data_IF_312505414334
#
_entry.id   IF_312505414334
#
_cell.length_a   1.000
_cell.length_b   1.000
_cell.length_c   1.000
_cell.angle_alpha   90.00
_cell.angle_beta   90.00
_cell.angle_gamma   90.00
#
_symmetry.space_group_name_H-M   'P 1'
#
loop_
_entity.id
_entity.type
_entity.pdbx_description
1 polymer ?
#
# COMPACT_ATOMS: atom_id res chain seq x y z
N UNK A 1 -17.99 -0.27 -13.61
CA UNK A 1 -16.51 0.40 -12.68
C UNK A 1 -16.60 2.10 -13.68
N UNK A 2 -16.04 2.36 -12.50
CA UNK A 2 -15.67 3.87 -13.30
C UNK A 2 -14.48 4.04 -13.93
N UNK A 3 -14.13 4.33 -15.73
CA UNK A 3 -13.12 4.34 -15.66
C UNK A 3 -12.43 5.69 -15.10
N UNK A 4 -11.02 5.32 -14.87
CA UNK A 4 -10.60 6.71 -14.44
C UNK A 4 -9.56 6.24 -15.44
N UNK A 5 -9.12 7.82 -15.80
CA UNK A 5 -8.31 7.55 -16.86
C UNK A 5 -6.93 8.76 -16.40
N UNK A 6 -7.39 10.00 -15.64
CA UNK A 6 -6.43 10.51 -15.44
C UNK A 6 -6.62 10.39 -12.92
N UNK A 7 -5.35 10.22 -12.54
CA UNK A 7 -6.01 10.66 -11.27
C UNK A 7 -4.90 11.88 -11.02
N UNK A 8 -5.25 13.39 -10.12
CA UNK A 8 -4.78 14.05 -9.64
C UNK A 8 -3.76 13.51 -8.41
N UNK A 9 -2.74 14.02 -8.52
CA UNK A 9 -1.24 14.36 -8.10
C UNK A 9 -0.46 15.09 -7.47
N UNK A 10 -0.52 15.82 -5.84
CA UNK A 10 0.04 16.75 -5.77
C UNK A 10 1.66 16.85 -5.45
N UNK A 11 2.64 17.26 -5.74
CA UNK A 11 4.05 17.30 -5.21
C UNK A 11 3.89 18.20 -3.97
N UNK A 12 4.37 17.39 -2.78
CA UNK A 12 4.77 18.41 -1.38
C UNK A 12 6.27 18.61 -1.36
N UNK A 13 6.79 17.74 -1.87
CA UNK A 13 8.62 18.33 -1.85
C UNK A 13 9.41 18.31 -3.04
N UNK A 14 10.08 19.02 -3.31
CA UNK A 14 10.91 19.71 -4.15
C UNK A 14 11.55 18.38 -5.11
N UNK A 15 11.75 17.50 -4.26
CA UNK A 15 12.60 16.04 -4.93
C UNK A 15 11.45 14.89 -4.79
N UNK A 16 10.13 15.44 -4.82
CA UNK A 16 8.81 14.40 -4.90
C UNK A 16 8.50 13.69 -6.40
N UNK A 17 8.81 12.62 -6.62
CA UNK A 17 8.92 12.29 -8.02
C UNK A 17 7.22 10.94 -8.28
N UNK A 18 6.91 11.87 -9.30
CA UNK A 18 5.82 11.47 -9.76
C UNK A 18 5.60 10.01 -10.17
N UNK A 19 4.35 8.84 -9.06
CA UNK A 19 4.92 7.55 -9.57
C UNK A 19 4.18 7.08 -10.36
N UNK A 20 5.29 5.94 -11.20
CA UNK A 20 5.69 5.85 -12.24
C UNK A 20 5.59 4.04 -12.03
N UNK A 21 4.68 3.31 -13.49
CA UNK A 21 4.81 2.26 -13.30
C UNK A 21 6.27 1.68 -14.58
N UNK A 22 6.84 0.80 -13.68
CA UNK A 22 8.40 0.55 -14.51
C UNK A 22 8.39 -0.09 -15.76
N UNK A 23 7.17 -0.77 -16.24
CA UNK A 23 6.81 -1.38 -17.29
C UNK A 23 5.39 -1.57 -17.99
N UNK A 24 5.15 -1.16 -19.31
CA UNK A 24 3.75 -1.34 -19.83
C UNK A 24 3.00 -2.38 -18.54
N UNK A 25 2.02 -1.94 -18.98
CA UNK A 25 0.76 -3.38 -18.16
C UNK A 25 0.84 -3.71 -17.01
N UNK A 26 2.46 -2.83 -15.88
CA UNK A 26 2.66 -2.93 -14.56
C UNK A 26 0.78 -2.76 -14.27
N UNK A 27 0.88 -3.13 -12.44
CA UNK A 27 -0.28 -2.97 -12.40
C UNK A 27 -0.13 -1.92 -10.98
N UNK A 28 1.40 -2.00 -10.17
CA UNK A 28 1.12 -1.06 -9.29
C UNK A 28 2.38 0.16 -10.19
N UNK A 29 2.25 1.32 -9.24
CA UNK A 29 3.02 2.47 -9.80
C UNK A 29 4.01 2.50 -8.55
N UNK A 30 5.19 2.76 -9.09
CA UNK A 30 6.77 2.74 -7.97
C UNK A 30 6.21 4.05 -7.11
N UNK A 31 6.34 4.07 -5.64
CA UNK A 31 6.69 5.12 -4.91
C UNK A 31 8.43 5.16 -4.10
N UNK A 32 8.64 6.48 -4.47
CA UNK A 32 9.82 6.45 -4.04
C UNK A 32 10.12 7.67 -2.56
N UNK A 33 11.00 7.43 -1.91
CA UNK A 33 11.38 8.28 -0.78
C UNK A 33 11.77 9.63 -1.18
N UNK A 34 11.82 10.55 -0.57
CA UNK A 34 12.28 11.72 -0.57
C UNK A 34 13.26 12.38 0.08
N UNK A 35 13.77 11.53 0.87
CA UNK A 35 14.90 11.43 2.22
C UNK A 35 15.49 10.30 2.68
N UNK A 36 16.69 10.13 3.05
CA UNK A 36 17.00 9.20 3.70
C UNK A 36 16.62 8.14 4.70
N UNK A 37 16.75 7.12 5.23
CA UNK A 37 16.39 6.58 6.12
C UNK A 37 17.23 5.63 6.54
N UNK A 38 17.33 4.53 7.52
CA UNK A 38 17.88 3.90 7.89
C UNK A 38 17.11 2.81 9.11
N UNK A 39 17.16 1.52 8.53
CA UNK A 39 16.22 0.75 9.54
C UNK A 39 17.13 -0.35 9.84
N UNK A 40 17.52 -0.30 11.49
CA UNK A 40 17.85 -1.88 11.90
C UNK A 40 17.05 -2.91 11.89
N UNK A 41 17.28 -4.32 11.87
CA UNK A 41 16.42 -5.34 12.33
C UNK A 41 15.34 -5.07 13.60
N UNK A 42 14.16 -5.50 12.97
CA UNK A 42 13.39 -4.66 13.65
C UNK A 42 12.76 -3.21 13.96
N UNK A 43 13.57 -2.36 13.73
CA UNK A 43 12.66 -1.55 13.26
C UNK A 43 11.61 -0.99 11.99
N UNK A 44 10.96 0.15 12.89
CA UNK A 44 9.87 0.48 11.40
C UNK A 44 10.09 2.04 11.64
N UNK A 45 9.78 2.68 10.38
CA UNK A 45 9.75 3.89 9.99
C UNK A 45 8.61 4.44 9.37
N UNK A 46 8.44 5.91 9.61
CA UNK A 46 7.41 6.23 8.60
C UNK A 46 7.97 7.24 7.48
N UNK A 47 7.79 6.62 6.34
CA UNK A 47 8.73 7.06 5.35
C UNK A 47 8.22 7.91 4.61
N UNK A 48 8.62 9.40 4.32
CA UNK A 48 7.44 10.13 3.12
C UNK A 48 8.01 10.26 1.81
N UNK A 49 7.12 10.11 0.86
CA UNK A 49 6.84 10.28 -0.32
C UNK A 49 6.90 11.21 -0.84
N UNK A 50 6.38 12.62 -0.13
CA UNK A 50 6.42 13.78 -0.63
C UNK A 50 5.11 14.14 -1.68
N UNK A 51 4.03 13.04 -1.56
CA UNK A 51 3.16 13.07 -2.93
C UNK A 51 1.62 13.03 -1.86
N UNK A 52 0.50 13.91 -2.24
CA UNK A 52 -0.87 13.78 -1.47
C UNK A 52 -1.75 13.44 -2.97
N UNK A 53 -2.48 12.53 -2.96
CA UNK A 53 -3.44 12.35 -4.21
C UNK A 53 -5.07 12.36 -3.92
N UNK A 54 -6.00 12.58 -5.02
CA UNK A 54 -7.25 12.80 -4.79
C UNK A 54 -7.45 11.48 -5.47
N UNK A 55 -7.96 10.67 -4.98
CA UNK A 55 -8.60 9.13 -5.39
C UNK A 55 -10.16 9.55 -5.29
N UNK A 56 -11.19 9.14 -6.57
CA UNK A 56 -12.26 9.36 -7.03
C UNK A 56 -13.04 8.49 -6.07
N UNK A 57 -14.13 8.81 -5.54
CA UNK A 57 -15.00 8.05 -4.98
C UNK A 57 -15.45 6.78 -5.67
N UNK A 58 -15.12 5.83 -4.54
CA UNK A 58 -15.29 4.15 -5.62
C UNK A 58 -13.72 3.29 -6.12
N UNK A 59 -12.79 4.00 -5.44
CA UNK A 59 -11.18 3.77 -5.39
C UNK A 59 -11.13 3.85 -4.34
N UNK A 60 -9.88 3.14 -4.15
CA UNK A 60 -8.82 3.31 -2.82
C UNK A 60 -7.60 2.62 -2.99
N UNK A 61 -6.57 3.25 -2.36
CA UNK A 61 -5.37 3.21 -2.76
C UNK A 61 -4.76 1.52 -1.62
N UNK A 62 -3.79 0.84 -2.26
CA UNK A 62 -3.11 0.29 -1.40
C UNK A 62 -1.94 0.41 -1.46
N UNK A 63 -1.18 0.76 -0.47
CA UNK A 63 0.31 0.67 -0.42
C UNK A 63 0.72 -0.54 -0.15
N UNK A 64 1.45 -1.07 -1.13
CA UNK A 64 1.81 -2.52 -0.68
C UNK A 64 3.83 -3.09 -1.02
N UNK A 65 3.86 -3.52 -0.37
CA UNK A 65 5.43 -3.48 -0.54
C UNK A 65 6.15 -4.08 -1.94
N UNK A 66 7.47 -3.62 -1.77
CA UNK A 66 8.27 -4.26 -2.86
C UNK A 66 8.80 -5.73 -2.83
N UNK A 67 8.24 -6.64 -3.38
CA UNK A 67 9.19 -8.00 -3.83
C UNK A 67 10.65 -8.40 -3.26
N UNK A 68 11.26 -7.55 -3.88
CA UNK A 68 13.00 -7.70 -4.17
C UNK A 68 13.24 -7.10 -2.82
N UNK A 69 12.96 -5.94 -2.16
CA UNK A 69 13.61 -5.64 -1.16
C UNK A 69 12.57 -6.43 0.39
N UNK A 70 11.56 -7.11 0.28
CA UNK A 70 10.98 -8.06 1.26
C UNK A 70 12.11 -9.17 1.13
N UNK A 71 12.14 -9.68 0.13
CA UNK A 71 13.10 -11.22 -0.51
C UNK A 71 14.50 -10.80 0.21
N UNK A 72 15.07 -9.61 -0.83
CA UNK A 72 16.47 -9.30 -0.58
C UNK A 72 17.48 -8.87 1.06
N UNK A 73 16.21 -8.20 1.33
CA UNK A 73 16.33 -7.12 2.90
C UNK A 73 15.46 -7.81 4.05
N UNK A 74 14.58 -7.94 3.63
CA UNK A 74 13.85 -8.58 4.75
C UNK A 74 12.50 -7.20 5.20
N UNK A 75 12.62 -6.10 3.79
CA UNK A 75 11.98 -4.80 4.38
C UNK A 75 10.89 -4.71 3.56
N UNK A 76 10.23 -4.59 4.34
CA UNK A 76 8.28 -4.79 3.94
C UNK A 76 7.27 -3.89 4.74
N UNK A 77 6.01 -3.31 4.32
CA UNK A 77 5.54 -2.37 4.54
C UNK A 77 4.95 -3.01 6.22
N UNK A 78 4.60 -2.64 7.50
CA UNK A 78 4.36 -3.36 8.99
C UNK A 78 3.05 -2.89 8.93
N UNK A 79 2.12 -2.16 7.60
CA UNK A 79 0.89 -2.31 7.73
C UNK A 79 0.17 -2.67 6.42
N UNK A 80 0.61 -3.87 5.44
CA UNK A 80 0.18 -4.85 4.49
C UNK A 80 -0.77 -5.02 4.50
N UNK A 81 -1.73 -4.82 3.48
CA UNK A 81 -1.67 -3.38 2.76
C UNK A 81 -1.73 -1.87 3.79
N UNK A 82 -0.90 -1.11 3.16
CA UNK A 82 -1.35 0.06 3.74
C UNK A 82 -2.58 0.97 2.84
N UNK A 83 -3.97 1.10 3.48
CA UNK A 83 -5.25 1.24 2.97
C UNK A 83 -4.69 3.21 2.67
N UNK A 84 -5.72 3.45 1.85
CA UNK A 84 -5.57 5.33 1.26
C UNK A 84 -7.38 5.12 0.90
N UNK A 85 -8.02 6.01 1.54
CA UNK A 85 -9.26 6.04 1.64
C UNK A 85 -9.39 7.29 0.45
N UNK A 86 -10.60 7.23 -0.26
CA UNK A 86 -10.54 8.31 -1.14
C UNK A 86 -10.92 9.97 -0.86
N UNK A 87 -11.37 9.75 0.27
CA UNK A 87 -11.00 11.48 0.89
C UNK A 87 -9.94 11.75 1.88
N UNK A 88 -8.81 10.60 1.52
CA UNK A 88 -7.69 11.06 2.01
C UNK A 88 -6.83 11.95 1.20
N UNK A 89 -6.23 13.47 1.67
CA UNK A 89 -5.66 14.72 0.75
C UNK A 89 -4.38 14.67 1.85
N UNK A 90 -3.82 13.80 2.74
CA UNK A 90 -2.42 14.04 3.26
C UNK A 90 -1.65 13.46 2.58
N UNK A 91 -0.43 13.60 2.87
CA UNK A 91 0.66 13.01 2.11
C UNK A 91 0.49 11.56 2.36
N UNK A 92 1.33 10.92 1.45
CA UNK A 92 1.20 9.20 1.35
C UNK A 92 2.74 9.20 1.92
N UNK A 93 2.64 8.48 2.88
CA UNK A 93 3.81 7.64 3.64
C UNK A 93 3.83 6.16 3.65
N UNK A 94 5.16 5.66 3.66
CA UNK A 94 5.15 4.64 3.78
C UNK A 94 5.80 4.17 5.59
N UNK A 95 4.82 3.14 6.16
CA UNK A 95 5.38 2.55 7.26
C UNK A 95 6.38 1.18 6.66
N UNK A 96 7.52 1.60 6.75
CA UNK A 96 8.95 0.83 6.50
C UNK A 96 9.27 -0.27 7.94
N UNK A 97 9.19 -1.53 7.77
CA UNK A 97 9.77 -2.28 8.96
C UNK A 97 10.98 -3.32 8.42
N UNK A 98 11.86 -3.26 8.94
CA UNK A 98 12.89 -4.13 8.57
C UNK A 98 12.99 -5.67 8.86
N UNK A 99 12.47 -6.77 8.50
CA UNK A 99 12.17 -8.09 9.11
C UNK A 99 13.57 -8.87 8.99
N UNK A 100 14.73 -8.38 8.14
CA UNK A 100 15.80 -8.69 7.81
C UNK A 100 16.89 -9.19 9.45
N UNK A 101 18.03 -9.01 9.10
CA UNK A 101 19.22 -9.57 9.87
C UNK A 101 20.16 -8.17 9.66
N UNK A 102 20.16 -7.57 8.53
CA UNK A 102 21.25 -6.91 8.58
C UNK A 102 20.18 -5.52 8.51
N UNK A 103 20.94 -4.11 9.06
CA UNK A 103 20.51 -3.01 9.20
C UNK A 103 20.17 -2.55 7.35
N UNK A 104 19.56 -1.58 7.20
CA UNK A 104 18.88 -1.45 5.70
C UNK A 104 19.03 0.28 5.53
N UNK A 105 19.64 0.39 4.95
CA UNK A 105 19.86 1.76 4.48
C UNK A 105 18.89 2.28 2.96
N UNK A 106 18.01 3.47 3.07
CA UNK A 106 17.38 3.80 1.96
C UNK A 106 18.32 5.02 1.49
N UNK A 107 18.24 5.41 0.35
CA UNK A 107 18.90 6.62 -0.46
C UNK A 107 17.84 7.50 -0.96
N UNK A 108 17.48 9.03 -0.76
CA UNK A 108 16.62 9.83 -1.11
C UNK A 108 16.13 8.97 -2.40
N UNK A 109 15.61 9.08 -3.31
CA UNK A 109 14.99 8.42 -4.06
C UNK A 109 14.56 7.15 -4.45
N UNK A 110 14.86 6.30 -3.57
CA UNK A 110 14.67 4.29 -3.75
C UNK A 110 13.34 4.57 -4.13
N UNK A 111 13.01 3.80 -4.83
CA UNK A 111 11.30 2.68 -5.00
C UNK A 111 11.40 1.83 -3.09
N UNK A 112 10.25 2.56 -2.80
CA UNK A 112 10.17 1.68 -1.17
C UNK A 112 9.18 0.79 -1.35
N UNK A 113 7.94 1.23 -1.87
CA UNK A 113 6.90 0.46 -2.06
C UNK A 113 5.93 0.67 -3.22
N UNK A 114 4.76 0.13 -3.41
CA UNK A 114 3.93 0.65 -4.64
C UNK A 114 2.76 0.91 -4.20
N UNK A 115 2.02 1.46 -4.99
CA UNK A 115 0.76 2.04 -5.16
C UNK A 115 0.29 1.09 -5.77
N UNK A 116 -1.59 0.84 -5.79
CA UNK A 116 -2.40 -0.17 -6.58
C UNK A 116 -3.68 0.44 -6.39
N UNK A 117 -4.14 0.85 -7.30
CA UNK A 117 -5.65 1.50 -7.27
C UNK A 117 -6.65 0.31 -7.12
N UNK A 118 -7.98 0.39 -6.45
CA UNK A 118 -8.86 -0.92 -6.07
C UNK A 118 -9.90 -0.46 -6.45
N UNK A 119 -11.25 -0.90 -7.40
CA UNK A 119 -12.32 -0.53 -6.57
C UNK A 119 -13.00 -1.40 -5.30
N UNK A 120 -13.60 -0.24 -4.84
CA UNK A 120 -14.58 -1.12 -3.53
C UNK A 120 -16.00 -1.21 -2.97
N UNK A 121 -16.19 -1.70 -2.25
CA UNK A 121 -17.94 -1.76 -2.13
C UNK A 121 -18.16 -1.13 -0.74
N UNK A 122 -18.83 -0.35 -0.52
CA UNK A 122 -19.13 0.38 0.92
C UNK A 122 -20.57 0.52 0.93
N UNK A 123 -21.42 -0.81 0.98
CA UNK A 123 -22.45 -0.87 1.56
C UNK A 123 -22.73 -0.51 2.92
N UNK A 124 -24.37 -0.22 3.30
CA UNK A 124 -24.56 0.66 4.13
C UNK A 124 -25.36 -1.12 5.43
N UNK A 125 -24.47 -1.13 6.63
CA UNK A 125 -24.44 -2.57 7.31
C UNK A 125 -25.81 -2.27 8.37
N UNK A 126 -26.80 -3.91 8.33
CA UNK A 126 -27.46 -4.10 8.53
C UNK A 126 -27.76 -5.17 9.31
N UNK A 127 -27.51 -4.95 10.99
CA UNK A 127 -27.75 -6.19 12.28
C UNK A 127 -28.31 -7.27 11.67
N UNK A 128 -28.88 -8.15 11.68
CA UNK A 128 -29.65 -9.27 12.00
C UNK A 128 -29.39 -10.51 12.51
N UNK A 129 -30.48 -11.07 12.83
CA UNK A 129 -30.60 -12.20 14.45
C UNK A 129 -29.86 -13.56 13.21
N UNK A 130 -29.85 -13.65 12.21
CA UNK A 130 -29.00 -14.82 11.64
C UNK A 130 -28.76 -14.33 10.39
N UNK A 131 -27.57 -15.35 9.89
CA UNK A 131 -27.28 -15.25 8.30
C UNK A 131 -28.10 -16.46 7.58
N UNK A 132 -27.82 -16.13 5.97
CA UNK A 132 -28.60 -16.48 5.01
C UNK A 132 -27.57 -17.93 5.84
N UNK A 133 -28.12 -19.32 4.81
CA UNK A 133 -27.50 -20.27 4.90
C UNK A 133 -26.62 -20.57 4.05
N UNK A 134 -24.98 -21.74 4.19
CA UNK A 134 -24.43 -21.80 2.84
C UNK A 134 -23.78 -22.78 3.13
N UNK A 135 -23.69 -23.40 2.38
CA UNK A 135 -22.74 -24.86 1.75
C UNK A 135 -21.80 -25.12 2.85
N UNK A 136 -20.59 -24.28 3.27
CA UNK A 136 -19.81 -24.32 3.89
C UNK A 136 -20.21 -23.90 5.24
N UNK A 137 -21.48 -23.36 5.66
CA UNK A 137 -21.53 -23.00 7.10
C UNK A 137 -20.19 -21.95 7.88
N UNK A 138 -19.98 -22.12 9.16
CA UNK A 138 -18.78 -22.02 9.94
C UNK A 138 -17.95 -22.50 10.02
N UNK A 139 -17.41 -23.08 8.64
CA UNK A 139 -16.23 -24.32 8.37
C UNK A 139 -15.24 -23.10 8.16
N UNK A 140 -13.83 -22.84 8.76
CA UNK A 140 -12.78 -21.99 8.56
C UNK A 140 -11.43 -22.40 9.15
N UNK A 141 -10.46 -21.89 9.50
CA UNK A 141 -9.22 -21.98 10.11
C UNK A 141 -8.58 -23.26 9.83
N UNK A 142 -8.53 -23.91 8.57
CA UNK A 142 -7.72 -25.00 8.11
C UNK A 142 -8.87 -26.23 8.24
N UNK A 143 -10.24 -25.97 7.87
CA UNK A 143 -11.03 -26.60 7.74
C UNK A 143 -10.69 -27.76 7.11
N UNK A 144 -10.97 -26.85 5.44
CA UNK A 144 -10.15 -27.55 4.12
C UNK A 144 -9.04 -28.43 4.03
N UNK A 145 -8.54 -28.30 5.23
CA UNK A 145 -7.17 -29.43 4.96
C UNK A 145 -6.03 -28.68 4.91
N UNK A 146 -4.62 -29.43 4.36
CA UNK A 146 -3.00 -28.79 4.43
C UNK A 146 -3.65 -29.02 2.66
#
# INVERSE_FOLDING_TARGET
MPIVDELEVKLLHPDAALPARTRPGDAGYDLRCVEPFVLRPGERALVPTGLAVALPPGLAGLVLPRSGLAHRHGVTCANSPGLIDPNYRGELRVVLVNLGRDTYRGHAGDRIAQLLLVPYWAPELRVVDELPDSERGEAGFGSSGR
#
